data_IF_887926559043
#
_entry.id   IF_887926559043
#
_cell.length_a   1.000
_cell.length_b   1.000
_cell.length_c   1.000
_cell.angle_alpha   90.00
_cell.angle_beta   90.00
_cell.angle_gamma   90.00
#
_symmetry.space_group_name_H-M   'P 1'
#
loop_
_entity.id
_entity.type
_entity.pdbx_description
1 polymer ?
#
# COMPACT_ATOMS: atom_id res chain seq x y z
N UNK A 1 -10.42 16.59 12.07
CA UNK A 1 -9.86 14.95 11.20
C UNK A 1 -9.12 14.16 11.96
N UNK A 2 -9.24 12.86 12.31
CA UNK A 2 -8.17 12.15 12.76
C UNK A 2 -7.39 11.34 11.40
N UNK A 3 -5.91 12.15 11.67
CA UNK A 3 -4.64 11.97 10.31
C UNK A 3 -4.42 10.55 10.94
N UNK A 4 -4.79 9.35 9.69
CA UNK A 4 -4.54 8.04 10.33
C UNK A 4 -2.97 7.85 9.07
N UNK A 5 -1.60 7.30 9.90
CA UNK A 5 -1.20 6.38 8.88
C UNK A 5 -1.42 5.28 8.00
N UNK A 6 -1.78 5.10 6.67
CA UNK A 6 -2.33 4.19 6.26
C UNK A 6 -1.08 3.27 4.98
N UNK A 7 -1.00 2.34 6.22
CA UNK A 7 0.46 1.33 5.34
C UNK A 7 -0.25 0.50 4.37
N UNK A 8 0.21 -0.12 3.46
CA UNK A 8 -0.12 -0.88 2.26
C UNK A 8 0.85 -1.92 2.61
N UNK A 9 0.42 -3.50 3.38
CA UNK A 9 0.78 -4.33 3.04
C UNK A 9 0.04 -5.58 2.03
N UNK A 10 0.75 -6.48 1.55
CA UNK A 10 0.50 -7.66 1.54
C UNK A 10 0.91 -8.71 1.61
N UNK A 11 0.14 -10.18 2.23
CA UNK A 11 1.11 -11.31 2.09
C UNK A 11 1.42 -11.93 0.63
N UNK A 12 3.00 -12.79 1.09
CA UNK A 12 3.01 -12.87 -0.81
C UNK A 12 3.11 -14.92 0.67
N UNK A 13 2.76 -15.68 0.62
CA UNK A 13 2.91 -17.26 1.02
C UNK A 13 2.54 -16.75 2.88
N UNK A 14 3.35 -17.23 3.15
CA UNK A 14 3.77 -17.03 4.75
C UNK A 14 4.83 -15.91 4.94
N UNK A 15 5.19 -15.18 3.87
CA UNK A 15 5.73 -13.38 4.36
C UNK A 15 4.42 -12.28 4.16
N UNK A 16 4.99 -11.81 4.98
CA UNK A 16 4.07 -10.24 5.14
C UNK A 16 5.03 -9.13 4.64
N UNK A 17 4.64 -8.87 3.24
CA UNK A 17 5.42 -7.63 2.30
C UNK A 17 5.18 -5.97 2.99
N UNK A 18 5.67 -5.34 3.55
CA UNK A 18 5.21 -4.55 3.96
C UNK A 18 5.46 -3.21 2.76
N UNK A 19 5.11 -2.21 2.21
CA UNK A 19 5.51 -1.26 1.43
C UNK A 19 5.51 -0.24 1.75
N UNK A 20 6.86 0.19 2.20
CA UNK A 20 7.05 1.99 3.17
C UNK A 20 6.13 2.85 2.65
N UNK A 21 5.54 2.75 1.30
CA UNK A 21 5.03 3.75 1.33
C UNK A 21 3.80 4.21 2.01
N UNK A 22 3.71 4.74 3.41
CA UNK A 22 2.56 5.37 4.19
C UNK A 22 2.52 6.46 3.93
N UNK A 23 1.08 7.11 3.35
CA UNK A 23 1.04 8.47 3.70
C UNK A 23 -0.32 8.54 4.66
N UNK A 24 -0.43 10.38 4.76
CA UNK A 24 -1.01 10.72 5.81
C UNK A 24 -2.65 10.21 5.57
N UNK A 25 -3.37 10.20 5.69
CA UNK A 25 -4.74 9.99 5.17
C UNK A 25 -5.46 10.83 5.80
N UNK A 26 -5.83 12.11 4.96
CA UNK A 26 -7.04 12.88 5.44
C UNK A 26 -8.20 12.92 5.17
N UNK A 27 -8.44 11.74 4.46
CA UNK A 27 -10.08 11.61 3.94
C UNK A 27 -10.59 10.29 4.78
N UNK A 28 -11.83 10.16 4.94
CA UNK A 28 -12.46 8.57 5.29
C UNK A 28 -11.96 7.19 4.26
N UNK A 29 -12.13 7.64 3.17
CA UNK A 29 -11.69 6.33 2.09
C UNK A 29 -10.14 6.72 1.31
N UNK A 30 -9.74 5.69 0.87
CA UNK A 30 -8.76 5.38 0.49
C UNK A 30 -8.55 6.13 -0.87
N UNK A 31 -7.60 6.98 -1.22
CA UNK A 31 -7.64 7.96 -2.36
C UNK A 31 -7.62 6.30 -3.82
N UNK A 32 -8.15 6.95 -4.62
CA UNK A 32 -7.82 5.49 -5.93
C UNK A 32 -6.54 5.78 -6.60
N UNK A 33 -6.00 6.67 -6.09
CA UNK A 33 -4.55 6.50 -6.72
C UNK A 33 -3.38 5.78 -5.98
N UNK A 34 -4.01 6.01 -4.70
CA UNK A 34 -3.09 5.47 -3.57
C UNK A 34 -2.92 4.12 -3.47
N UNK A 35 -4.27 3.19 -3.89
CA UNK A 35 -4.57 1.88 -4.25
C UNK A 35 -4.05 1.35 -5.61
N UNK A 36 -4.06 2.37 -7.06
CA UNK A 36 -3.60 1.99 -8.48
C UNK A 36 -1.85 2.08 -7.72
N UNK A 37 -1.29 3.33 -7.63
CA UNK A 37 0.04 2.73 -6.89
C UNK A 37 0.31 1.58 -5.71
N UNK A 38 -0.44 0.79 -5.09
CA UNK A 38 0.09 0.00 -4.41
C UNK A 38 -0.09 -1.94 -5.17
N UNK A 39 -0.83 -1.12 -6.07
CA UNK A 39 -1.11 -2.74 -7.17
C UNK A 39 -0.23 -2.54 -8.15
N UNK A 40 1.11 -1.40 -8.59
CA UNK A 40 1.68 -1.06 -9.58
C UNK A 40 3.10 -1.53 -8.83
N UNK A 41 3.17 -1.14 -7.99
CA UNK A 41 4.41 -1.61 -6.88
C UNK A 41 4.17 -3.22 -5.91
N UNK A 42 3.25 -3.60 -6.01
CA UNK A 42 3.01 -5.35 -5.87
C UNK A 42 3.65 -6.04 -7.61
N UNK A 43 3.01 -5.41 -8.40
CA UNK A 43 3.21 -6.27 -10.09
C UNK A 43 4.87 -6.04 -10.00
N UNK A 44 5.57 -4.74 -9.86
CA UNK A 44 6.90 -4.68 -9.90
C UNK A 44 7.66 -5.32 -9.17
N UNK A 45 7.11 -5.84 -7.70
CA UNK A 45 7.94 -6.51 -6.48
C UNK A 45 7.66 -8.20 -7.20
N UNK A 46 6.18 -8.27 -7.91
CA UNK A 46 6.59 -10.11 -8.17
C UNK A 46 7.39 -10.41 -9.99
N UNK A 47 7.24 -9.18 -10.65
CA UNK A 47 8.01 -9.14 -11.65
C UNK A 47 9.62 -9.25 -11.61
N UNK A 48 10.46 -8.64 -10.29
CA UNK A 48 11.66 -8.32 -9.95
C UNK A 48 12.21 -9.84 -9.11
N UNK A 49 11.07 -10.51 -9.12
CA UNK A 49 11.68 -12.12 -8.42
C UNK A 49 11.36 -12.94 -9.21
#
# INVERSE_FOLDING_TARGET
MKSGLLRFAFFEGNKLVITINGFQKKTQKTPKSEIDKAKKIRIEYESEK
#
